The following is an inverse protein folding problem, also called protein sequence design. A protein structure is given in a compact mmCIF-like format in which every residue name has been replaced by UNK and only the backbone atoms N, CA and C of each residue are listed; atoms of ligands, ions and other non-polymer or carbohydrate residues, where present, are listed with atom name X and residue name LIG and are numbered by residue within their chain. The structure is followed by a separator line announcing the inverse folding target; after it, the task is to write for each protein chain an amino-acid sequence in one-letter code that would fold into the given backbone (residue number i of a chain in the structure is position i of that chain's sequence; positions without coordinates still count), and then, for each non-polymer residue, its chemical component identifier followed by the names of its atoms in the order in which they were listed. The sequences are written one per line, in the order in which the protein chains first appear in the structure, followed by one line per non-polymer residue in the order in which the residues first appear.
data_IF_973879998962
#
_entry.id   IF_973879998962
#
_cell.length_a   1.000
_cell.length_b   1.000
_cell.length_c   1.000
_cell.angle_alpha   90.00
_cell.angle_beta   90.00
_cell.angle_gamma   90.00
#
_symmetry.space_group_name_H-M   'P 1'
#
loop_
_entity.id
_entity.type
_entity.pdbx_description
1 polymer ?
#
# COMPACT_ATOMS: atom_id res chain seq x y z
N UNK A 1 55.74 6.44 42.99
CA UNK A 1 56.36 5.51 41.83
C UNK A 1 55.59 4.46 41.08
N UNK A 2 55.32 4.56 40.01
CA UNK A 2 54.95 3.22 39.44
C UNK A 2 53.52 2.32 39.65
N UNK A 3 52.17 3.46 38.76
CA UNK A 3 50.60 2.91 38.72
C UNK A 3 51.01 1.66 37.88
N UNK A 4 50.63 0.60 37.76
CA UNK A 4 50.34 -0.55 36.79
C UNK A 4 49.14 -0.37 36.12
N UNK A 5 49.10 0.36 35.00
CA UNK A 5 47.89 0.26 34.24
C UNK A 5 47.36 -1.28 33.31
N UNK A 6 46.40 -2.07 34.04
CA UNK A 6 45.83 -3.27 33.32
C UNK A 6 45.00 -2.63 32.66
N UNK A 7 44.65 -3.18 30.75
CA UNK A 7 43.22 -2.64 30.72
C UNK A 7 42.57 -3.57 30.63
N UNK A 8 41.17 -2.90 30.20
CA UNK A 8 40.03 -3.43 30.68
C UNK A 8 39.56 -4.16 29.18
N UNK A 9 38.74 -5.19 29.26
CA UNK A 9 37.86 -5.81 27.92
C UNK A 9 36.75 -5.18 27.69
N UNK A 10 36.87 -3.98 27.02
CA UNK A 10 35.59 -3.02 26.72
C UNK A 10 35.78 -2.58 24.91
N UNK A 11 36.68 -3.02 24.63
CA UNK A 11 36.64 -2.41 22.95
C UNK A 11 36.41 -3.19 21.91
N UNK A 12 36.19 -4.81 22.51
CA UNK A 12 35.70 -6.04 21.00
C UNK A 12 34.49 -5.96 20.92
N UNK A 13 33.52 -5.22 21.42
CA UNK A 13 32.10 -5.13 20.73
C UNK A 13 31.79 -4.35 19.85
N UNK A 14 32.11 -3.40 19.80
CA UNK A 14 31.85 -2.46 18.63
C UNK A 14 32.13 -2.72 17.03
N UNK A 15 33.12 -3.71 17.04
CA UNK A 15 33.41 -3.88 15.63
C UNK A 15 32.97 -4.80 14.72
N UNK A 16 31.89 -5.65 15.43
CA UNK A 16 30.81 -6.63 14.85
C UNK A 16 29.88 -6.25 15.11
N UNK A 17 29.30 -5.20 15.58
CA UNK A 17 27.70 -4.82 15.02
C UNK A 17 27.57 -4.23 13.80
N UNK A 18 28.43 -3.46 13.30
CA UNK A 18 28.11 -2.44 12.20
C UNK A 18 28.63 -2.94 10.55
N UNK A 19 29.52 -4.23 10.80
CA UNK A 19 29.72 -5.15 9.51
C UNK A 19 28.41 -5.93 8.87
N UNK A 20 27.70 -6.33 9.94
CA UNK A 20 26.16 -7.40 9.78
C UNK A 20 25.29 -6.15 8.96
N UNK A 21 25.39 -4.79 9.78
CA UNK A 21 24.06 -3.65 9.05
C UNK A 21 24.28 -3.52 7.26
N UNK A 22 25.66 -3.21 6.94
CA UNK A 22 26.40 -2.77 5.58
C UNK A 22 26.12 -3.98 4.88
N UNK A 23 26.44 -5.19 5.21
CA UNK A 23 26.00 -6.27 4.24
C UNK A 23 24.60 -6.59 4.02
N UNK A 24 23.59 -6.62 4.68
CA UNK A 24 21.95 -6.47 4.92
C UNK A 24 21.71 -5.83 3.93
N UNK A 25 21.80 -4.41 3.66
CA UNK A 25 21.57 -3.53 3.00
C UNK A 25 22.51 -3.41 1.37
N UNK A 26 23.20 -3.98 1.09
CA UNK A 26 24.03 -4.47 -0.10
C UNK A 26 23.09 -5.40 -0.84
N UNK A 27 22.76 -6.64 -0.23
CA UNK A 27 22.06 -7.73 -0.70
C UNK A 27 20.54 -7.13 -0.92
N UNK A 28 19.91 -6.70 0.10
CA UNK A 28 18.66 -5.90 -0.66
C UNK A 28 18.43 -4.92 -1.64
N UNK A 29 19.70 -4.79 -2.05
CA UNK A 29 19.87 -3.44 -2.73
C UNK A 29 20.35 -4.34 -4.28
N UNK A 30 20.56 -5.38 -4.31
CA UNK A 30 20.90 -6.29 -5.25
C UNK A 30 20.20 -7.24 -5.76
N UNK A 31 19.56 -7.72 -4.98
CA UNK A 31 17.29 -7.99 -5.40
C UNK A 31 16.45 -7.71 -6.01
N UNK A 32 16.97 -5.75 -5.98
CA UNK A 32 16.03 -5.22 -6.89
C UNK A 32 15.89 -4.96 -8.01
N UNK A 33 16.64 -6.07 -9.53
CA UNK A 33 17.61 -5.18 -10.02
C UNK A 33 17.47 -6.19 -11.47
N UNK A 34 16.26 -7.26 -11.04
CA UNK A 34 16.38 -8.28 -12.34
C UNK A 34 14.68 -8.89 -12.60
N UNK A 35 14.08 -7.86 -12.95
CA UNK A 35 12.39 -7.91 -13.48
C UNK A 35 12.15 -7.22 -14.75
N UNK A 36 12.57 -7.17 -15.69
CA UNK A 36 12.39 -6.88 -17.38
C UNK A 36 11.61 -7.96 -18.06
N UNK A 37 10.91 -8.47 -18.08
CA UNK A 37 10.77 -9.37 -19.13
C UNK A 37 10.31 -8.48 -20.28
N UNK A 38 11.03 -9.06 -21.61
CA UNK A 38 10.50 -8.12 -22.63
C UNK A 38 9.51 -9.32 -23.24
N UNK A 39 8.53 -9.38 -23.56
CA UNK A 39 7.91 -10.42 -24.40
C UNK A 39 7.55 -8.92 -26.01
N UNK A 40 8.04 -9.38 -27.12
CA UNK A 40 7.71 -8.92 -28.46
C UNK A 40 6.29 -9.89 -28.67
N UNK A 41 5.48 -9.01 -29.43
CA UNK A 41 4.01 -9.25 -29.76
C UNK A 41 4.26 -10.17 -31.68
N UNK A 42 4.19 -11.40 -31.04
CA UNK A 42 4.01 -12.17 -32.62
C UNK A 42 2.62 -11.36 -33.87
N UNK A 43 3.50 -11.71 -34.28
CA UNK A 43 2.17 -11.24 -35.36
C UNK A 43 0.62 -11.90 -35.86
N UNK A 44 -0.55 -11.61 -36.23
CA UNK A 44 -0.65 -12.75 -36.50
C UNK A 44 -0.94 -13.07 -38.15
N UNK A 45 -1.43 -14.27 -37.87
CA UNK A 45 -1.30 -14.92 -39.08
C UNK A 45 -2.65 -14.60 -39.95
N UNK A 46 -2.32 -14.46 -41.11
CA UNK A 46 -3.51 -14.05 -41.96
C UNK A 46 -4.16 -15.32 -42.71
N UNK A 47 -5.00 -16.03 -41.91
CA UNK A 47 -6.35 -16.84 -43.05
C UNK A 47 -6.75 -16.68 -44.00
N UNK A 48 -6.70 -17.49 -44.76
CA UNK A 48 -7.06 -17.01 -46.12
C UNK A 48 -8.10 -17.83 -46.40
N UNK A 49 -9.16 -17.29 -46.79
CA UNK A 49 -10.53 -17.63 -46.47
C UNK A 49 -10.67 -18.35 -47.89
N UNK A 50 -11.42 -20.09 -48.32
CA UNK A 50 -11.64 -20.76 -49.04
C UNK A 50 -13.22 -20.48 -49.30
N UNK A 51 -12.89 -19.98 -50.56
CA UNK A 51 -14.45 -20.05 -51.32
C UNK A 51 -15.05 -21.35 -51.45
N UNK A 52 -16.35 -21.42 -50.67
CA UNK A 52 -17.52 -22.83 -51.04
C UNK A 52 -18.81 -21.86 -51.17
N UNK A 53 -19.24 -22.31 -52.20
CA UNK A 53 -20.78 -21.84 -52.50
C UNK A 53 -21.97 -22.88 -51.78
N UNK A 54 -22.96 -22.45 -51.29
CA UNK A 54 -24.10 -23.19 -51.08
C UNK A 54 -24.88 -23.29 -49.62
N UNK A 55 -25.51 -22.80 -48.87
CA UNK A 55 -26.72 -23.15 -48.69
C UNK A 55 -27.59 -21.97 -48.14
N UNK A 56 -29.03 -21.98 -48.15
CA UNK A 56 -29.62 -20.74 -47.20
C UNK A 56 -30.35 -21.42 -46.34
N UNK A 57 -29.66 -21.32 -45.01
CA UNK A 57 -30.50 -22.12 -44.18
C UNK A 57 -31.10 -20.59 -42.96
N UNK A 58 -32.62 -21.00 -43.26
CA UNK A 58 -32.96 -19.57 -41.97
C UNK A 58 -32.89 -19.79 -40.89
N UNK A 59 -31.81 -18.72 -40.61
CA UNK A 59 -31.34 -19.12 -38.79
C UNK A 59 -32.45 -18.40 -38.02
N UNK A 60 -33.46 -18.84 -37.53
CA UNK A 60 -34.23 -18.46 -36.03
C UNK A 60 -33.16 -17.78 -34.94
N UNK A 61 -33.26 -16.72 -35.18
CA UNK A 61 -32.49 -15.75 -34.02
C UNK A 61 -33.15 -16.41 -32.59
N UNK A 62 -32.68 -17.10 -32.31
CA UNK A 62 -32.31 -17.10 -30.44
C UNK A 62 -31.66 -15.84 -30.13
N UNK A 63 -32.18 -15.07 -29.21
CA UNK A 63 -31.33 -13.75 -28.91
C UNK A 63 -30.32 -14.26 -28.13
N UNK A 64 -29.01 -13.71 -28.62
CA UNK A 64 -27.71 -13.93 -27.91
C UNK A 64 -28.12 -13.36 -26.29
N UNK A 65 -27.67 -14.00 -25.08
CA UNK A 65 -27.98 -13.62 -23.55
C UNK A 65 -26.78 -12.68 -24.30
N UNK A 66 -27.53 -11.50 -23.52
CA UNK A 66 -26.69 -10.17 -23.63
C UNK A 66 -25.05 -10.32 -22.57
N UNK A 67 -24.37 -10.86 -23.94
CA UNK A 67 -22.68 -10.67 -23.08
C UNK A 67 -22.77 -8.64 -22.22
N UNK A 68 -22.71 -9.05 -21.23
CA UNK A 68 -22.80 -8.22 -20.45
C UNK A 68 -21.22 -7.46 -20.73
N UNK A 69 -20.95 -6.36 -21.46
CA UNK A 69 -20.04 -5.81 -21.51
C UNK A 69 -18.75 -5.97 -21.41
N UNK A 70 -17.39 -6.73 -21.32
CA UNK A 70 -16.50 -6.78 -20.36
C UNK A 70 -15.28 -5.65 -20.53
N UNK A 71 -15.54 -4.21 -20.78
CA UNK A 71 -15.30 -3.40 -21.00
C UNK A 71 -14.84 -2.67 -19.56
N UNK A 72 -14.14 -2.28 -20.20
CA UNK A 72 -13.17 -1.29 -18.76
C UNK A 72 -14.10 -0.56 -18.23
N UNK A 73 -13.86 -0.18 -16.79
CA UNK A 73 -15.33 0.43 -16.14
C UNK A 73 -13.85 1.13 -14.81
N UNK A 74 -14.68 2.30 -15.06
CA UNK A 74 -13.80 2.89 -13.83
C UNK A 74 -14.51 3.87 -12.86
N UNK A 75 -14.10 4.22 -11.95
CA UNK A 75 -14.72 4.86 -10.88
C UNK A 75 -14.16 5.57 -9.60
N UNK A 76 -14.15 6.64 -9.32
CA UNK A 76 -13.48 7.50 -8.40
C UNK A 76 -14.35 7.97 -7.22
N UNK A 77 -14.07 7.53 -6.05
CA UNK A 77 -14.76 8.52 -4.60
C UNK A 77 -13.79 9.03 -4.14
N UNK A 78 -13.85 10.10 -3.77
CA UNK A 78 -12.82 10.95 -2.31
C UNK A 78 -13.81 10.54 -1.03
N UNK A 79 -12.92 9.47 -0.23
CA UNK A 79 -13.62 9.34 1.18
C UNK A 79 -12.86 10.15 2.12
N UNK A 80 -13.91 11.01 3.22
CA UNK A 80 -13.42 11.26 4.02
C UNK A 80 -13.19 10.55 5.06
N UNK A 81 -12.14 10.62 6.08
CA UNK A 81 -11.90 10.25 7.42
C UNK A 81 -12.06 11.26 8.15
N UNK A 82 -12.82 10.70 9.04
CA UNK A 82 -13.01 11.82 10.44
C UNK A 82 -11.44 11.98 11.19
N UNK A 83 -11.16 13.11 11.79
CA UNK A 83 -9.98 13.54 12.88
C UNK A 83 -9.85 12.13 13.55
N UNK A 84 -8.51 11.66 13.36
CA UNK A 84 -7.96 10.36 14.02
C UNK A 84 -7.37 11.50 15.48
N UNK A 85 -6.87 10.57 16.45
CA UNK A 85 -5.24 10.60 17.30
C UNK A 85 -4.58 9.87 16.55
N UNK A 86 -3.22 10.64 17.45
CA UNK A 86 -2.69 9.52 17.09
C UNK A 86 -2.52 8.37 17.07
N UNK A 87 -1.96 7.30 16.01
CA UNK A 87 -1.86 6.07 16.28
C UNK A 87 -2.09 5.04 14.80
N UNK A 88 -2.42 3.95 15.05
CA UNK A 88 -2.96 3.33 14.07
C UNK A 88 -4.43 2.97 13.63
N UNK A 89 -4.97 3.62 12.95
CA UNK A 89 -6.79 3.20 13.14
C UNK A 89 -7.03 2.37 11.65
N UNK A 90 -8.10 1.42 12.45
CA UNK A 90 -8.82 0.42 11.06
C UNK A 90 -9.48 0.88 10.67
N UNK A 91 -9.39 1.10 9.37
CA UNK A 91 -10.53 2.01 8.05
C UNK A 91 -11.30 1.52 7.44
N UNK A 92 -11.11 -0.02 7.50
CA UNK A 92 -11.76 -0.71 6.29
C UNK A 92 -13.19 -0.54 6.20
N UNK A 93 -14.16 -0.48 7.59
CA UNK A 93 -15.40 -0.27 7.06
C UNK A 93 -15.60 1.11 6.46
N UNK A 94 -15.25 1.77 6.91
CA UNK A 94 -15.37 2.84 6.61
C UNK A 94 -14.98 3.68 5.13
N UNK A 95 -13.88 2.77 4.36
CA UNK A 95 -13.57 2.71 3.06
C UNK A 95 -14.87 2.11 2.20
N UNK A 96 -15.25 0.60 2.41
CA UNK A 96 -15.89 0.08 2.03
C UNK A 96 -17.47 0.34 1.77
N UNK A 97 -17.99 1.09 3.23
CA UNK A 97 -19.33 1.53 3.25
C UNK A 97 -19.40 2.66 2.29
N UNK A 98 -18.02 3.42 2.21
CA UNK A 98 -18.12 4.89 0.73
C UNK A 98 -18.14 4.41 -0.89
N UNK A 99 -17.61 2.99 -0.83
CA UNK A 99 -17.55 2.81 -2.17
C UNK A 99 -17.89 1.55 -2.47
N UNK A 100 -19.29 0.79 -1.77
CA UNK A 100 -19.82 -0.53 -1.97
C UNK A 100 -21.01 -0.23 -3.13
N UNK A 101 -21.40 0.92 -3.26
CA UNK A 101 -22.27 0.77 -4.50
C UNK A 101 -21.44 1.23 -5.66
N UNK A 102 -20.13 1.80 -6.23
CA UNK A 102 -19.52 1.68 -7.32
C UNK A 102 -18.49 0.43 -7.02
N UNK A 103 -18.43 0.03 -6.33
CA UNK A 103 -17.66 -1.43 -5.94
C UNK A 103 -18.47 -2.31 -6.67
N UNK A 104 -19.37 -2.61 -6.00
CA UNK A 104 -20.22 -4.26 -6.58
C UNK A 104 -20.24 -4.26 -8.13
N UNK A 105 -20.14 -3.19 -8.91
CA UNK A 105 -20.24 -3.64 -10.07
C UNK A 105 -19.15 -3.91 -11.25
N UNK A 106 -17.91 -4.31 -10.22
CA UNK A 106 -16.49 -5.04 -11.01
C UNK A 106 -16.55 -6.31 -10.34
N UNK A 107 -16.12 -7.43 -11.66
CA UNK A 107 -15.64 -8.39 -11.44
C UNK A 107 -14.51 -8.68 -11.25
N UNK A 108 -13.84 -8.52 -12.02
CA UNK A 108 -12.06 -7.99 -11.32
C UNK A 108 -11.39 -6.91 -11.72
N UNK A 109 -10.65 -6.59 -11.12
CA UNK A 109 -9.91 -5.53 -11.01
C UNK A 109 -9.39 -4.52 -9.84
N UNK A 110 -9.22 -3.57 -9.68
CA UNK A 110 -7.99 -2.77 -8.84
C UNK A 110 -8.71 -1.81 -8.40
N UNK A 111 -8.20 -1.57 -6.84
CA UNK A 111 -8.68 -0.21 -6.07
C UNK A 111 -7.26 0.07 -5.68
N UNK A 112 -7.11 1.29 -6.64
CA UNK A 112 -6.33 2.32 -5.72
C UNK A 112 -6.86 3.43 -4.83
N UNK A 113 -5.79 2.95 -3.76
CA UNK A 113 -6.50 4.04 -2.59
C UNK A 113 -5.15 5.37 -2.33
N UNK A 114 -5.43 6.43 -2.47
CA UNK A 114 -4.61 7.60 -2.39
C UNK A 114 -4.73 8.45 -1.23
N UNK A 115 -3.97 8.73 -0.36
CA UNK A 115 -3.75 9.44 1.22
C UNK A 115 -3.73 10.89 0.44
N UNK A 116 -4.23 12.00 0.75
CA UNK A 116 -3.56 13.00 0.20
C UNK A 116 -3.55 13.29 1.55
N UNK A 117 -2.17 13.30 1.93
CA UNK A 117 -1.22 14.04 2.99
C UNK A 117 -0.01 13.38 3.46
N UNK A 118 1.10 14.46 3.58
CA UNK A 118 2.56 13.84 3.69
C UNK A 118 2.83 13.59 5.26
N UNK A 119 1.86 13.33 6.20
CA UNK A 119 2.13 13.37 7.55
C UNK A 119 1.24 12.38 8.09
N UNK A 120 0.86 11.70 7.71
CA UNK A 120 -0.01 10.48 7.42
C UNK A 120 -0.10 9.47 6.71
N UNK A 121 0.08 7.94 6.82
CA UNK A 121 0.40 6.95 6.08
C UNK A 121 -1.01 6.63 5.85
N UNK A 122 -1.11 5.66 5.08
CA UNK A 122 -1.69 4.38 4.85
C UNK A 122 -0.63 2.68 4.45
N UNK A 123 -1.47 1.96 5.31
CA UNK A 123 -0.76 0.50 5.16
C UNK A 123 -1.71 -0.47 4.96
N UNK A 124 -1.82 -1.67 4.93
CA UNK A 124 -2.49 -3.00 5.59
C UNK A 124 -1.67 -4.04 6.58
N UNK A 125 -2.31 -4.06 7.29
CA UNK A 125 -2.21 -5.09 8.35
C UNK A 125 -3.01 -5.87 9.47
N UNK A 126 -2.69 -6.75 10.22
CA UNK A 126 -4.21 -7.25 10.86
C UNK A 126 -5.28 -6.69 11.45
N UNK A 127 -6.63 -7.35 11.19
CA UNK A 127 -7.76 -6.70 12.11
C UNK A 127 -8.18 -7.16 12.93
N UNK A 128 -7.69 -7.69 13.88
CA UNK A 128 -7.74 -8.59 14.60
C UNK A 128 -7.64 -8.22 15.90
N UNK A 129 -6.77 -8.00 16.43
CA UNK A 129 -6.33 -7.80 17.39
C UNK A 129 -5.66 -6.39 17.83
N UNK A 130 -6.31 -5.32 18.49
CA UNK A 130 -5.96 -3.62 18.33
C UNK A 130 -4.64 -3.51 19.15
N UNK A 131 -3.87 -4.97 19.74
CA UNK A 131 -2.39 -4.03 20.33
C UNK A 131 -1.74 -4.43 19.11
N UNK A 132 -1.78 -4.58 17.66
CA UNK A 132 -0.33 -4.84 16.91
C UNK A 132 -0.87 -3.33 16.59
N UNK A 133 -1.80 -2.64 16.59
CA UNK A 133 -1.94 -1.11 16.38
C UNK A 133 -0.92 -0.21 17.36
N UNK A 134 -1.24 -0.34 18.77
CA UNK A 134 -0.41 0.10 19.62
C UNK A 134 0.76 -0.67 19.50
N UNK A 135 1.62 -1.59 19.27
CA UNK A 135 2.64 -2.02 19.24
C UNK A 135 3.54 -1.21 17.80
N UNK A 136 2.70 -1.16 16.51
CA UNK A 136 3.39 -0.58 15.44
C UNK A 136 3.51 0.78 15.85
N UNK A 137 2.45 1.90 16.57
CA UNK A 137 2.96 2.90 17.09
C UNK A 137 3.93 3.27 18.02
N UNK A 138 3.92 2.39 19.04
CA UNK A 138 5.21 2.25 20.00
C UNK A 138 6.28 2.18 19.27
N UNK A 139 6.49 1.41 18.41
CA UNK A 139 7.94 1.23 17.27
C UNK A 139 7.99 2.04 16.60
N UNK A 140 6.86 2.92 15.57
CA UNK A 140 7.18 4.16 15.05
C UNK A 140 7.53 5.15 15.83
N UNK A 141 7.09 5.34 17.38
CA UNK A 141 8.00 6.37 18.23
C UNK A 141 8.94 5.79 18.81
N UNK A 142 9.44 4.75 18.99
CA UNK A 142 11.23 4.83 19.15
C UNK A 142 12.08 4.91 18.48
N UNK A 143 11.55 4.46 16.81
CA UNK A 143 12.32 4.26 15.71
C UNK A 143 12.70 6.28 15.18
N UNK A 144 10.97 6.54 14.88
CA UNK A 144 11.18 8.17 14.85
C UNK A 144 11.08 9.19 15.80
N UNK A 145 11.96 9.25 17.02
CA UNK A 145 12.32 10.02 17.90
C UNK A 145 11.72 11.54 18.17
N UNK A 146 10.83 11.82 18.83
CA UNK A 146 10.10 12.93 18.99
C UNK A 146 10.88 14.32 20.24
N UNK A 147 10.73 15.49 20.19
CA UNK A 147 11.03 16.15 21.26
C UNK A 147 12.99 16.74 21.15
N UNK A 148 13.18 17.79 22.02
CA UNK A 148 14.31 18.07 21.90
C UNK A 148 15.41 17.71 22.14
N UNK A 149 15.52 16.24 22.04
CA UNK A 149 16.50 15.00 21.57
C UNK A 149 17.04 14.72 20.30
N UNK A 150 15.62 14.86 19.62
CA UNK A 150 15.59 14.43 18.11
C UNK A 150 16.38 15.64 17.56
N UNK A 151 17.25 14.78 16.52
CA UNK A 151 18.32 15.44 15.14
C UNK A 151 17.38 15.48 14.26
N UNK A 152 15.75 16.14 14.44
CA UNK A 152 15.31 17.07 13.12
C UNK A 152 15.47 18.66 12.59
N UNK A 153 15.53 18.95 11.63
CA UNK A 153 16.25 20.56 11.25
C UNK A 153 14.54 20.76 10.77
N UNK A 154 13.55 20.34 10.68
CA UNK A 154 12.29 20.79 10.18
C UNK A 154 11.45 20.47 11.64
N UNK A 155 11.13 21.72 11.99
CA UNK A 155 10.62 21.97 13.19
C UNK A 155 9.10 23.03 13.02
N UNK A 156 9.09 23.56 11.58
CA UNK A 156 8.25 24.41 11.76
C UNK A 156 6.53 24.60 12.28
N UNK A 157 5.79 23.18 12.28
CA UNK A 157 4.77 23.19 13.07
C UNK A 157 4.47 22.04 14.29
N UNK A 158 5.90 22.25 15.06
CA UNK A 158 5.76 21.77 16.18
C UNK A 158 6.84 20.64 16.22
N UNK A 159 6.92 19.49 17.34
CA UNK A 159 7.48 18.67 17.67
C UNK A 159 7.68 16.98 16.77
N UNK A 160 6.07 17.35 16.75
CA UNK A 160 5.65 16.26 15.67
C UNK A 160 6.02 16.04 14.11
N UNK A 161 6.22 17.75 13.63
CA UNK A 161 5.82 17.68 12.39
C UNK A 161 6.51 16.28 11.65
N UNK A 162 7.97 16.80 11.85
CA UNK A 162 9.15 15.88 11.05
C UNK A 162 8.97 14.83 11.14
N UNK A 163 9.12 14.02 12.27
CA UNK A 163 8.20 12.87 12.69
C UNK A 163 7.54 12.20 11.92
N UNK A 164 6.79 12.91 11.65
CA UNK A 164 5.05 12.48 11.48
C UNK A 164 5.44 12.40 9.59
N UNK A 165 6.55 12.95 8.97
CA UNK A 165 6.30 13.36 7.68
C UNK A 165 7.56 11.84 6.97
N UNK A 166 8.27 11.64 8.05
CA UNK A 166 9.46 10.26 8.60
C UNK A 166 8.61 9.25 8.27
N UNK A 167 7.77 8.85 9.01
CA UNK A 167 7.09 7.78 9.55
C UNK A 167 5.73 7.77 8.32
N UNK A 168 5.48 8.68 7.89
CA UNK A 168 4.58 8.47 6.60
C UNK A 168 4.92 8.13 5.36
N UNK A 169 6.13 8.34 5.25
CA UNK A 169 7.51 7.96 4.08
C UNK A 169 7.71 6.56 4.08
N UNK A 170 7.70 5.91 5.92
CA UNK A 170 8.18 4.46 5.75
C UNK A 170 6.92 3.57 5.53
N UNK A 171 5.76 4.30 5.59
CA UNK A 171 4.46 3.36 5.22
C UNK A 171 4.32 3.60 3.32
N UNK A 172 4.38 5.22 3.43
CA UNK A 172 4.11 5.48 1.89
C UNK A 172 2.13 5.87 2.51
N UNK A 173 1.73 6.80 1.18
CA UNK A 173 0.45 7.14 1.25
C UNK A 173 -0.59 6.43 0.56
N UNK A 174 -0.59 5.47 -0.79
CA UNK A 174 -1.09 4.58 -0.97
C UNK A 174 -1.24 3.08 -1.18
N UNK A 175 -2.23 2.50 -1.53
CA UNK A 175 -2.56 1.12 -1.26
C UNK A 175 -3.10 0.78 -3.24
N UNK A 176 -2.49 -0.61 -3.87
CA UNK A 176 -2.97 -1.06 -4.39
C UNK A 176 -3.81 -2.39 -4.24
N UNK A 177 -5.67 -2.26 -4.11
CA UNK A 177 -5.83 -3.82 -3.44
C UNK A 177 -7.00 -4.26 -5.12
N UNK A 178 -6.52 -5.63 -4.92
CA UNK A 178 -7.29 -6.29 -5.80
C UNK A 178 -8.79 -6.79 -5.67
N UNK A 179 -9.71 -6.35 -6.68
CA UNK A 179 -10.95 -6.64 -7.09
C UNK A 179 -11.06 -7.78 -7.01
N UNK A 180 -12.32 -8.50 -6.94
CA UNK A 180 -13.05 -9.38 -7.04
C UNK A 180 -14.44 -9.53 -6.71
N UNK A 181 -15.42 -9.98 -7.74
CA UNK A 181 -16.49 -10.22 -7.60
C UNK A 181 -17.29 -9.57 -6.63
N UNK A 182 -17.19 -7.84 -7.02
CA UNK A 182 -17.62 -6.98 -6.23
C UNK A 182 -17.17 -6.52 -4.96
N UNK A 183 -16.05 -7.28 -4.32
CA UNK A 183 -15.22 -7.26 -3.43
C UNK A 183 -13.90 -6.80 -3.29
N UNK A 184 -13.34 -6.01 -2.43
CA UNK A 184 -11.50 -6.35 -1.97
C UNK A 184 -11.13 -7.14 -1.85
N UNK A 185 -10.12 -8.14 -2.37
CA UNK A 185 -9.87 -9.22 -2.39
C UNK A 185 -8.21 -9.28 -1.40
N UNK A 186 -8.42 -9.03 -0.43
CA UNK A 186 -7.66 -9.09 0.99
C UNK A 186 -7.86 -10.29 1.84
N UNK A 187 -6.67 -10.82 2.02
CA UNK A 187 -6.76 -11.95 3.49
C UNK A 187 -7.18 -11.77 4.38
N UNK A 188 -7.86 -13.06 5.19
CA UNK A 188 -8.57 -13.05 6.22
C UNK A 188 -8.32 -11.61 7.40
N UNK A 189 -7.39 -11.54 7.42
CA UNK A 189 -6.65 -10.58 8.74
C UNK A 189 -5.91 -9.60 8.21
N UNK A 190 -6.24 -9.28 6.80
CA UNK A 190 -6.28 -8.08 6.35
C UNK A 190 -6.72 -6.92 6.12
N UNK A 191 -6.57 -5.76 6.77
CA UNK A 191 -6.83 -4.81 6.96
C UNK A 191 -6.33 -3.33 6.49
N UNK A 192 -7.25 -2.06 6.44
CA UNK A 192 -6.75 -0.82 5.71
C UNK A 192 -6.74 -0.04 6.87
N UNK A 193 -5.56 0.36 7.14
CA UNK A 193 -5.18 1.21 8.32
C UNK A 193 -5.09 2.71 7.53
N UNK A 194 -5.24 3.50 8.84
CA UNK A 194 -4.63 5.03 8.33
C UNK A 194 -4.24 5.30 9.71
N UNK A 195 -2.73 5.23 9.02
CA UNK A 195 -1.50 5.57 10.56
C UNK A 195 -1.61 7.38 10.58
N UNK A 196 -2.03 7.91 11.74
CA UNK A 196 -2.17 9.35 12.23
C UNK A 196 -1.16 9.56 13.30
N UNK A 197 -0.30 10.51 12.49
CA UNK A 197 1.23 10.79 12.99
C UNK A 197 1.11 12.18 13.93
N UNK A 198 0.14 12.66 13.85
CA UNK A 198 0.21 13.97 14.56
C UNK A 198 -0.47 14.01 15.61
N UNK A 199 -0.42 14.93 16.86
CA UNK A 199 -1.41 14.57 17.66
C UNK A 199 -2.47 15.94 17.79
N UNK A 200 -2.56 16.12 16.80
CA UNK A 200 -3.71 17.38 16.78
C UNK A 200 -4.19 17.39 15.01
N UNK A 201 -4.26 16.08 14.52
CA UNK A 201 -4.65 16.19 13.05
C UNK A 201 -5.95 16.69 12.44
N UNK A 202 -6.44 17.04 11.51
CA UNK A 202 -7.46 17.21 10.97
C UNK A 202 -8.14 15.87 9.84
N UNK A 203 -9.20 16.08 9.13
CA UNK A 203 -9.58 15.05 8.92
C UNK A 203 -8.69 14.80 7.23
N UNK A 204 -8.85 13.33 7.63
CA UNK A 204 -7.73 12.65 6.37
C UNK A 204 -8.71 12.44 4.80
N UNK A 205 -8.03 12.98 4.03
CA UNK A 205 -8.83 12.64 2.20
C UNK A 205 -8.12 11.51 1.92
N UNK A 206 -9.00 10.34 1.37
CA UNK A 206 -8.34 9.36 0.37
C UNK A 206 -9.25 9.62 -0.56
N UNK A 207 -8.81 9.36 -1.92
CA UNK A 207 -8.90 8.77 -2.80
C UNK A 207 -8.79 7.92 -2.97
N UNK A 208 -10.28 7.02 -4.00
CA UNK A 208 -10.10 5.37 -4.10
C UNK A 208 -10.49 5.90 -5.41
N UNK A 209 -9.62 5.10 -6.34
CA UNK A 209 -9.85 5.13 -7.66
C UNK A 209 -10.27 3.01 -8.33
N UNK A 210 -10.88 3.19 -8.75
CA UNK A 210 -11.79 1.90 -8.89
C UNK A 210 -11.52 1.50 -10.34
N UNK A 211 -11.11 0.72 -11.02
CA UNK A 211 -10.32 0.10 -12.29
C UNK A 211 -10.63 -1.30 -12.68
N UNK A 212 -11.23 -1.62 -13.66
CA UNK A 212 -11.20 -3.06 -13.99
C UNK A 212 -12.62 -3.59 -14.94
N UNK A 213 -13.59 -4.62 -14.85
CA UNK A 213 -14.53 -5.32 -15.72
C UNK A 213 -15.42 -5.68 -14.98
#
# INVERSE_FOLDING_TARGET
MLHTLRPHPFILFFALGIGYHEKLLREVMQAASFAVFSSAPSSPAFLRLGSHKGNSVVATAIGNPTTESMAAKWAQKTVVIPPQRRGCHLITSKILKEIEQDLSGFKCGLAHLFLQHTSASLTINENYDPDVQDDTETFLSHIVPEGRSAPWKHTLEGPDDMPAHIKSSMFGCSLTIPITDGRLNMGTWQGIWLCEHRDHATARKVVVTLNGM
#
